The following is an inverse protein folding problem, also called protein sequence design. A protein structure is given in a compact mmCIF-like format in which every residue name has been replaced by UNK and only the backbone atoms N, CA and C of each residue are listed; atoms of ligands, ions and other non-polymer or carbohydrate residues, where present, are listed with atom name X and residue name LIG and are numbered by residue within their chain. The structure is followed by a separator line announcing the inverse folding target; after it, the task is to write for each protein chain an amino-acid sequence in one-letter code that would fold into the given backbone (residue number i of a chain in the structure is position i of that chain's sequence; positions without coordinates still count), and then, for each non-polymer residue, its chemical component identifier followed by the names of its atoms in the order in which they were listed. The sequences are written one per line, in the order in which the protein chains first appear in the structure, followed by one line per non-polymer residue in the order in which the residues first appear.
data_IF_022230463511
#
_entry.id   IF_022230463511
#
_cell.length_a   1.000
_cell.length_b   1.000
_cell.length_c   1.000
_cell.angle_alpha   90.00
_cell.angle_beta   90.00
_cell.angle_gamma   90.00
#
_symmetry.space_group_name_H-M   'P 1'
#
loop_
_entity.id
_entity.type
_entity.pdbx_description
1 polymer ?
#
# COMPACT_ATOMS: atom_id res chain seq x y z
N UNK A 1 24.57 2.51 -9.67
CA UNK A 1 24.13 2.38 -9.73
C UNK A 1 23.00 2.17 -9.44
N UNK A 2 22.88 2.46 -8.78
CA UNK A 2 21.60 2.30 -9.03
C UNK A 2 21.49 1.62 -8.77
N UNK A 3 20.44 1.95 -7.87
CA UNK A 3 20.09 1.51 -7.00
C UNK A 3 19.49 1.10 -6.97
N UNK A 4 18.36 0.64 -6.77
CA UNK A 4 17.71 -0.03 -6.67
C UNK A 4 17.11 -0.46 -6.32
N UNK A 5 17.10 -0.10 -6.01
CA UNK A 5 15.82 -0.60 -5.06
C UNK A 5 15.04 -0.76 -5.37
N UNK A 6 14.73 -1.37 -5.58
CA UNK A 6 13.64 -2.08 -5.44
C UNK A 6 13.76 -2.38 -3.47
N UNK A 7 13.21 -1.25 -3.25
CA UNK A 7 13.00 -1.86 -1.98
C UNK A 7 11.74 -2.00 -1.93
N UNK A 8 10.96 -3.13 -1.46
CA UNK A 8 10.11 -3.36 -1.18
C UNK A 8 9.07 -2.76 0.02
N UNK A 9 10.05 -2.55 0.86
CA UNK A 9 9.52 -1.90 2.05
C UNK A 9 9.02 -0.68 1.93
N UNK A 10 9.50 0.08 1.49
CA UNK A 10 9.07 1.44 0.17
C UNK A 10 7.83 1.31 -0.06
N UNK A 11 7.91 0.54 -0.84
CA UNK A 11 6.30 0.52 -1.97
C UNK A 11 5.52 0.01 -0.95
N UNK A 12 5.69 -1.07 0.19
CA UNK A 12 4.74 -1.30 1.19
C UNK A 12 4.02 0.12 2.11
N UNK A 13 5.07 0.77 1.84
CA UNK A 13 4.83 2.13 3.10
C UNK A 13 3.65 2.47 1.81
N UNK A 14 4.14 2.98 0.87
CA UNK A 14 3.54 3.87 -0.15
C UNK A 14 2.10 3.20 -0.21
N UNK A 15 1.87 2.20 -0.53
CA UNK A 15 0.54 1.17 -0.20
C UNK A 15 0.00 1.68 0.74
N UNK A 16 0.38 1.35 2.02
CA UNK A 16 -0.39 2.20 3.09
C UNK A 16 -0.79 3.30 3.06
N UNK A 17 -0.03 4.49 2.99
CA UNK A 17 -0.10 6.11 2.42
C UNK A 17 -1.14 5.94 1.62
N UNK A 18 -1.40 5.77 0.62
CA UNK A 18 -2.29 6.13 -0.13
C UNK A 18 -4.00 5.60 0.16
N UNK A 19 -3.59 4.18 1.15
CA UNK A 19 -5.10 3.53 1.37
C UNK A 19 -5.39 4.13 2.48
N UNK A 20 -4.59 4.43 3.36
CA UNK A 20 -4.98 5.38 4.52
C UNK A 20 -5.52 6.85 4.22
N UNK A 21 -5.14 7.20 2.94
CA UNK A 21 -5.48 8.74 2.57
C UNK A 21 -7.03 8.82 2.44
N UNK A 22 -6.72 7.35 0.94
CA UNK A 22 -8.41 7.06 0.71
C UNK A 22 -9.52 6.94 1.87
N UNK A 23 -8.95 6.34 2.94
CA UNK A 23 -9.67 6.16 3.84
C UNK A 23 -9.96 7.22 4.56
N UNK A 24 -9.25 8.49 4.82
CA UNK A 24 -9.40 9.51 5.64
C UNK A 24 -9.79 10.57 4.99
N UNK A 25 -10.04 10.05 3.64
CA UNK A 25 -10.94 11.44 2.32
C UNK A 25 -12.46 10.84 2.21
N UNK A 26 -12.42 9.33 2.81
CA UNK A 26 -14.24 8.98 2.92
C UNK A 26 -13.93 8.12 1.22
N UNK A 27 -13.25 7.82 0.51
CA UNK A 27 -13.02 7.42 -0.48
C UNK A 27 -13.30 5.93 -0.37
N UNK A 28 -13.19 5.31 0.62
CA UNK A 28 -13.40 3.70 0.73
C UNK A 28 -13.51 3.39 2.29
N UNK A 29 -14.12 2.71 3.33
CA UNK A 29 -13.92 2.28 4.52
C UNK A 29 -13.24 1.55 4.73
N UNK A 30 -12.95 1.90 6.16
CA UNK A 30 -11.53 1.21 6.61
C UNK A 30 -11.36 -0.61 6.45
N UNK A 31 -12.33 -0.97 6.67
CA UNK A 31 -12.45 -2.86 6.23
C UNK A 31 -12.32 -2.52 4.52
N UNK A 32 -12.46 -1.70 3.63
CA UNK A 32 -11.97 -1.88 2.34
C UNK A 32 -10.49 -1.67 2.01
N UNK A 33 -10.20 -0.60 2.80
CA UNK A 33 -8.34 -0.05 2.55
C UNK A 33 -7.99 -0.95 3.31
N UNK A 34 -8.54 -1.74 4.77
CA UNK A 34 -7.16 -3.24 5.11
C UNK A 34 -7.48 -4.33 4.03
N UNK A 35 -8.68 -4.28 3.38
CA UNK A 35 -8.56 -5.23 2.19
C UNK A 35 -7.74 -5.12 1.44
N UNK A 36 -7.77 -3.93 0.45
CA UNK A 36 -7.05 -3.41 -0.46
C UNK A 36 -5.15 -3.10 -0.30
N UNK A 37 -5.17 -2.62 1.40
CA UNK A 37 -3.94 -2.91 1.56
C UNK A 37 -3.19 -4.38 1.73
N UNK A 38 -4.19 -5.24 2.16
CA UNK A 38 -3.32 -6.61 1.96
C UNK A 38 -3.23 -7.33 0.66
N UNK A 39 -4.29 -7.25 -0.17
CA UNK A 39 -4.37 -7.70 -1.41
C UNK A 39 -2.64 -6.96 -2.16
N UNK A 40 -2.56 -5.99 -2.04
CA UNK A 40 -1.43 -4.69 -2.61
C UNK A 40 -0.32 -5.53 -2.12
N UNK A 41 -0.02 -5.78 -0.97
CA UNK A 41 0.76 -6.17 -0.26
C UNK A 41 1.15 -7.56 -0.55
N UNK A 42 0.51 -8.66 -0.67
CA UNK A 42 0.55 -9.68 -1.39
C UNK A 42 1.20 -10.16 -2.72
N UNK A 43 0.47 -8.90 -3.54
CA UNK A 43 1.02 -8.20 -5.03
C UNK A 43 2.64 -8.42 -5.00
N UNK A 44 3.15 -7.89 -4.38
CA UNK A 44 4.15 -7.17 -3.85
C UNK A 44 5.38 -8.54 -3.38
N UNK A 45 4.81 -9.34 -2.37
CA UNK A 45 5.78 -10.48 -2.17
C UNK A 45 5.44 -11.15 -2.94
N UNK A 46 4.83 -11.45 -3.88
CA UNK A 46 5.21 -12.57 -4.91
C UNK A 46 6.07 -12.40 -5.66
#
# INVERSE_FOLDING_TARGET
EAVLVTDKDAEVETIFDEELQAIMYGQKSVEQGLADMKSRSDALLK
#
